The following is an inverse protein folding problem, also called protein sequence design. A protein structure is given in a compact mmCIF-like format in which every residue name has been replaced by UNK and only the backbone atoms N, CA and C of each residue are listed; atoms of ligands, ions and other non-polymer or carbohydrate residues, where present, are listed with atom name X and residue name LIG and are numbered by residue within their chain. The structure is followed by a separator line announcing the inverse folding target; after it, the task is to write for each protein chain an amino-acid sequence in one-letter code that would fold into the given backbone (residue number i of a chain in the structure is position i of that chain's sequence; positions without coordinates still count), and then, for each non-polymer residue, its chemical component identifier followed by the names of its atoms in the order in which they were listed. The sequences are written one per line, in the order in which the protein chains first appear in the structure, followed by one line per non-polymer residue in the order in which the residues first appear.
data_IF_054006376087
#
_entry.id   IF_054006376087
#
_cell.length_a   1.000
_cell.length_b   1.000
_cell.length_c   1.000
_cell.angle_alpha   90.00
_cell.angle_beta   90.00
_cell.angle_gamma   90.00
#
_symmetry.space_group_name_H-M   'P 1'
#
loop_
_entity.id
_entity.type
_entity.pdbx_description
1 polymer ?
#
# COMPACT_ATOMS: atom_id res chain seq x y z
N UNK A 1 0.63 12.11 12.63
CA UNK A 1 0.71 10.46 13.49
C UNK A 1 2.68 9.95 13.62
N UNK A 2 2.79 10.84 15.00
CA UNK A 2 4.26 10.49 15.52
C UNK A 2 5.30 8.82 14.72
N UNK A 3 6.54 9.05 14.63
CA UNK A 3 7.25 8.54 14.11
C UNK A 3 7.15 6.80 15.31
N UNK A 4 6.98 7.02 16.41
CA UNK A 4 6.91 5.75 16.89
C UNK A 4 5.88 4.86 16.43
N UNK A 5 4.71 5.14 15.65
CA UNK A 5 3.69 4.62 15.15
C UNK A 5 3.77 3.40 14.29
N UNK A 6 4.85 3.48 13.30
CA UNK A 6 5.26 3.18 12.01
C UNK A 6 5.55 1.41 12.24
N UNK A 7 6.24 1.48 12.82
CA UNK A 7 6.63 -0.07 13.71
C UNK A 7 6.33 -0.83 14.68
N UNK A 8 5.28 -0.03 15.31
CA UNK A 8 4.86 -0.47 16.42
C UNK A 8 3.16 -0.97 15.77
N UNK A 9 2.36 -0.12 14.63
CA UNK A 9 1.55 -0.60 13.41
C UNK A 9 1.69 -1.81 12.94
N UNK A 10 3.24 -2.00 12.59
CA UNK A 10 3.64 -3.33 12.26
C UNK A 10 3.25 -4.23 12.97
N UNK A 11 4.25 -4.42 13.99
CA UNK A 11 4.29 -4.96 15.47
C UNK A 11 2.76 -5.82 15.98
N UNK A 12 1.84 -4.48 15.92
CA UNK A 12 0.02 -4.44 16.37
C UNK A 12 -0.43 -5.47 15.04
N UNK A 13 -0.08 -5.72 13.87
CA UNK A 13 -0.29 -6.20 12.81
C UNK A 13 -0.28 -7.89 13.00
N UNK A 14 1.19 -7.89 13.08
CA UNK A 14 1.61 -9.36 13.64
C UNK A 14 1.35 -10.24 14.66
N UNK A 15 1.08 -9.22 15.96
CA UNK A 15 0.52 -10.06 16.86
C UNK A 15 -1.14 -9.94 17.06
N UNK A 16 -1.96 -9.37 16.25
CA UNK A 16 -3.52 -9.19 16.72
C UNK A 16 -4.16 -9.66 15.49
N UNK A 17 -3.82 -9.51 14.16
CA UNK A 17 -4.82 -9.88 13.00
C UNK A 17 -3.94 -11.28 12.44
N UNK A 18 -2.31 -11.31 12.21
CA UNK A 18 -1.94 -12.58 11.91
C UNK A 18 -1.80 -13.87 12.70
N UNK A 19 -1.61 -13.92 13.95
CA UNK A 19 -1.95 -14.76 15.15
C UNK A 19 -3.31 -15.73 14.44
N UNK A 20 -4.15 -14.54 14.45
CA UNK A 20 -5.79 -15.91 14.46
C UNK A 20 -5.89 -16.10 13.06
N UNK A 21 -4.87 -16.00 12.07
CA UNK A 21 -5.44 -16.47 10.73
C UNK A 21 -4.75 -17.90 10.57
N UNK A 22 -5.51 -19.04 10.05
CA UNK A 22 -4.79 -20.25 9.67
C UNK A 22 -4.23 -19.81 8.24
N UNK A 23 -3.48 -20.40 7.70
CA UNK A 23 -3.06 -20.02 6.75
C UNK A 23 -4.24 -19.78 5.08
N UNK A 24 -4.73 -20.93 5.10
CA UNK A 24 -6.13 -20.53 4.03
C UNK A 24 -7.06 -19.32 4.04
N UNK A 25 -7.06 -18.98 5.71
CA UNK A 25 -8.25 -17.76 5.86
C UNK A 25 -7.34 -16.89 5.24
N UNK A 26 -6.24 -16.60 5.68
CA UNK A 26 -5.16 -15.69 4.94
C UNK A 26 -5.37 -15.67 3.41
N UNK A 27 -4.89 -16.89 2.94
CA UNK A 27 -5.52 -16.55 1.45
C UNK A 27 -6.41 -16.33 0.76
N UNK A 28 -7.81 -16.29 1.45
CA UNK A 28 -9.03 -16.28 1.23
C UNK A 28 -9.42 -14.76 1.43
N UNK A 29 -9.00 -14.27 2.55
CA UNK A 29 -8.99 -12.94 2.89
C UNK A 29 -8.23 -11.84 1.92
N UNK A 30 -7.43 -12.78 1.52
CA UNK A 30 -6.25 -11.74 0.21
C UNK A 30 -7.02 -11.34 -0.81
N UNK A 31 -7.92 -12.68 -1.46
CA UNK A 31 -8.24 -12.44 -2.65
C UNK A 31 -9.65 -11.20 -2.25
N UNK A 32 -10.30 -11.63 -1.02
CA UNK A 32 -11.19 -11.21 -1.05
C UNK A 32 -10.72 -9.32 -0.60
N UNK A 33 -9.67 -8.92 -0.22
CA UNK A 33 -9.15 -7.74 0.30
C UNK A 33 -8.21 -6.63 -0.89
N UNK A 34 -7.25 -7.86 -1.42
CA UNK A 34 -6.55 -7.27 -2.23
C UNK A 34 -7.55 -7.29 -4.14
N UNK A 35 -8.33 -8.27 -4.18
CA UNK A 35 -8.98 -8.47 -5.34
C UNK A 35 -10.51 -7.83 -5.76
N UNK A 36 -10.96 -7.31 -4.55
CA UNK A 36 -12.11 -6.96 -5.06
C UNK A 36 -12.27 -5.70 -4.70
N UNK A 37 -11.41 -5.11 -4.52
CA UNK A 37 -11.09 -3.57 -4.31
C UNK A 37 -10.28 -3.17 -5.97
N UNK A 38 -9.39 -4.12 -6.09
CA UNK A 38 -8.26 -3.91 -7.45
C UNK A 38 -8.66 -4.78 -8.37
N UNK A 39 -10.22 -5.19 -8.39
CA UNK A 39 -10.39 -6.06 -9.57
C UNK A 39 -12.38 -5.67 -9.52
N UNK A 40 -12.38 -3.95 -9.41
CA UNK A 40 -13.73 -3.79 -9.89
C UNK A 40 -13.78 -4.52 -10.88
N UNK A 41 -15.09 -4.63 -11.78
CA UNK A 41 -15.10 -5.14 -13.13
C UNK A 41 -15.17 -3.97 -13.97
N UNK A 42 -15.92 -2.46 -13.55
CA UNK A 42 -16.11 -1.73 -14.43
C UNK A 42 -15.47 -0.79 -14.52
N UNK A 43 -14.03 -1.36 -14.57
CA UNK A 43 -12.82 -0.57 -15.73
C UNK A 43 -13.61 0.13 -16.44
N UNK A 44 -13.62 1.41 -16.57
CA UNK A 44 -14.17 2.40 -17.60
C UNK A 44 -14.01 2.51 -19.07
N UNK A 45 -14.14 2.73 -20.07
CA UNK A 45 -13.11 2.86 -21.02
C UNK A 45 -12.21 3.97 -21.10
N UNK A 46 -12.03 4.35 -20.53
CA UNK A 46 -11.09 5.66 -20.33
C UNK A 46 -9.53 5.26 -19.16
N UNK A 47 -10.19 4.25 -18.17
CA UNK A 47 -9.65 3.70 -17.21
C UNK A 47 -8.28 2.33 -17.96
N UNK A 48 -9.23 1.80 -19.29
CA UNK A 48 -8.46 0.98 -20.38
C UNK A 48 -7.49 1.65 -21.30
N UNK A 49 -8.03 3.23 -21.29
CA UNK A 49 -7.18 3.92 -21.96
C UNK A 49 -6.01 4.38 -21.71
N UNK A 50 -6.06 4.92 -20.51
CA UNK A 50 -4.95 5.02 -19.01
C UNK A 50 -4.13 4.09 -19.01
N UNK A 51 -4.46 3.02 -19.24
CA UNK A 51 -3.47 1.98 -18.89
C UNK A 51 -2.94 1.39 -19.95
N UNK A 52 -3.32 1.66 -21.34
CA UNK A 52 -2.21 1.57 -22.75
C UNK A 52 -1.64 2.83 -22.56
N UNK A 53 -2.05 3.48 -22.26
CA UNK A 53 -1.46 4.85 -22.50
C UNK A 53 0.08 5.18 -21.33
N UNK A 54 -0.36 3.82 -20.46
CA UNK A 54 1.61 3.91 -19.24
C UNK A 54 1.97 3.03 -20.30
N UNK A 55 3.44 3.40 -20.27
CA UNK A 55 4.58 2.04 -20.61
C UNK A 55 3.95 0.80 -19.90
N UNK A 56 4.40 -0.48 -20.39
CA UNK A 56 4.24 -1.62 -20.15
C UNK A 56 5.10 -1.83 -18.87
N UNK A 57 6.55 -1.13 -18.90
CA UNK A 57 7.03 -1.03 -17.86
C UNK A 57 6.86 -0.25 -16.09
N UNK A 58 6.25 0.55 -16.59
CA UNK A 58 5.47 1.31 -15.35
C UNK A 58 4.02 0.59 -14.56
N UNK A 59 3.76 -0.33 -15.57
CA UNK A 59 2.61 -1.45 -15.23
C UNK A 59 2.94 -2.48 -14.54
N UNK A 60 4.09 -3.19 -14.93
CA UNK A 60 4.85 -4.13 -14.41
C UNK A 60 5.50 -4.13 -12.86
N UNK A 61 6.05 -2.44 -13.20
CA UNK A 61 6.95 -2.24 -11.95
C UNK A 61 6.24 -2.44 -10.65
N UNK A 62 5.03 -1.84 -11.02
CA UNK A 62 3.74 -1.39 -9.50
C UNK A 62 3.47 -2.94 -9.45
N UNK A 63 2.58 -3.51 -10.39
CA UNK A 63 2.51 -4.80 -10.42
C UNK A 63 3.75 -5.38 -9.50
N UNK A 64 4.71 -5.80 -9.30
CA UNK A 64 5.88 -6.09 -8.59
C UNK A 64 5.92 -5.85 -7.70
N UNK A 65 5.66 -4.42 -7.38
CA UNK A 65 5.71 -3.70 -5.86
C UNK A 65 4.63 -3.90 -4.98
N UNK A 66 3.26 -4.38 -5.84
CA UNK A 66 2.42 -5.33 -4.85
C UNK A 66 2.68 -6.76 -4.61
N UNK A 67 2.98 -7.46 -5.72
CA UNK A 67 3.42 -9.26 -5.31
C UNK A 67 5.11 -8.89 -4.59
N UNK A 68 5.56 -8.30 -4.64
CA UNK A 68 6.97 -8.06 -3.64
C UNK A 68 6.47 -7.53 -2.05
N UNK A 69 5.87 -7.04 -1.68
CA UNK A 69 5.25 -6.30 -0.43
C UNK A 69 4.58 -7.52 0.27
N UNK A 70 3.39 -8.06 -0.79
CA UNK A 70 2.71 -9.27 -0.52
C UNK A 70 3.58 -10.42 0.04
N UNK A 71 4.50 -10.82 -0.78
CA UNK A 71 5.10 -12.16 -0.82
C UNK A 71 5.85 -11.56 0.90
N UNK A 72 6.33 -10.69 1.02
CA UNK A 72 7.21 -9.99 2.21
C UNK A 72 6.14 -9.42 3.20
N UNK A 73 5.01 -9.52 3.23
CA UNK A 73 4.25 -9.31 4.33
C UNK A 73 4.24 -10.39 4.93
N UNK A 74 3.72 -11.79 4.31
CA UNK A 74 3.06 -12.83 4.43
C UNK A 74 4.18 -14.03 5.00
N UNK A 75 5.39 -14.16 4.00
CA UNK A 75 6.57 -14.92 4.08
C UNK A 75 7.81 -14.62 5.34
N UNK A 76 7.91 -12.71 4.95
CA UNK A 76 9.04 -12.02 5.45
C UNK A 76 8.69 -11.51 6.99
N UNK A 77 8.06 -12.03 7.75
CA UNK A 77 7.80 -11.03 9.48
C UNK A 77 8.86 -10.40 9.87
N UNK A 78 10.11 -11.36 10.35
CA UNK A 78 11.09 -10.54 10.75
C UNK A 78 11.62 -9.44 9.86
N UNK A 79 11.68 -9.69 8.91
CA UNK A 79 12.61 -8.71 7.80
C UNK A 79 11.50 -7.67 7.39
N UNK A 80 9.77 -7.83 7.88
CA UNK A 80 9.22 -6.69 7.61
C UNK A 80 9.32 -5.90 9.00
N UNK A 81 9.39 -6.45 10.34
CA UNK A 81 9.76 -5.46 11.46
C UNK A 81 10.90 -4.85 11.20
N UNK A 82 11.70 -5.52 10.67
CA UNK A 82 13.45 -4.76 10.97
C UNK A 82 13.35 -3.21 9.74
N UNK A 83 12.67 -3.57 8.73
CA UNK A 83 12.15 -2.43 7.31
C UNK A 83 11.42 -1.20 8.36
N UNK A 84 10.45 -1.76 9.05
CA UNK A 84 10.04 -0.91 9.15
C UNK A 84 10.37 0.30 10.78
N UNK A 85 11.57 -0.96 11.58
CA UNK A 85 12.19 0.06 12.49
C UNK A 85 13.47 1.65 11.51
N UNK A 86 13.47 1.16 10.49
CA UNK A 86 14.33 2.13 9.28
C UNK A 86 13.26 2.81 8.41
N UNK A 87 12.16 3.07 8.87
CA UNK A 87 11.42 4.05 8.12
C UNK A 87 10.67 5.30 8.94
N UNK A 88 11.43 6.78 8.41
CA UNK A 88 10.64 7.33 8.84
C UNK A 88 9.96 8.78 8.43
N UNK A 89 9.33 9.40 8.98
CA UNK A 89 8.46 10.36 8.40
C UNK A 89 7.06 10.16 8.65
N UNK A 90 5.96 10.63 7.90
CA UNK A 90 4.96 10.59 8.05
C UNK A 90 3.67 11.12 6.94
N UNK A 91 2.77 10.33 6.75
CA UNK A 91 1.88 10.69 5.18
C UNK A 91 1.62 11.94 5.72
N UNK A 92 2.09 12.71 4.70
CA UNK A 92 1.54 14.50 4.07
C UNK A 92 0.73 14.51 2.92
N UNK A 93 0.00 13.39 2.48
CA UNK A 93 -1.38 12.97 1.87
C UNK A 93 -0.99 13.57 0.28
N UNK A 94 0.06 13.20 -0.13
CA UNK A 94 0.35 13.43 -1.40
C UNK A 94 -0.21 13.07 -2.63
N UNK A 95 -0.87 11.50 -1.93
CA UNK A 95 -1.40 10.61 -3.44
C UNK A 95 -0.45 9.53 -4.19
N UNK A 96 0.63 10.28 -3.95
CA UNK A 96 2.00 9.29 -5.04
C UNK A 96 1.63 7.74 -4.68
N UNK A 97 1.23 7.31 -3.46
CA UNK A 97 0.72 5.90 -2.90
C UNK A 97 -0.81 5.33 -3.57
N UNK A 98 -1.30 6.68 -3.75
CA UNK A 98 -3.08 5.99 -4.27
C UNK A 98 -2.82 6.26 -6.12
N UNK A 99 -1.91 6.85 -6.42
CA UNK A 99 -1.90 6.47 -8.57
C UNK A 99 -1.18 5.76 -8.96
N UNK A 100 -0.12 4.83 -7.65
CA UNK A 100 1.10 4.42 -8.44
C UNK A 100 1.23 2.89 -9.55
N UNK A 101 -0.48 2.84 -9.63
CA UNK A 101 -0.92 1.54 -10.81
C UNK A 101 -2.50 2.10 -11.38
N UNK A 102 -3.52 2.01 -10.67
CA UNK A 102 -4.81 3.05 -10.92
C UNK A 102 -4.53 3.58 -9.51
N UNK A 103 -5.99 4.90 -10.12
CA UNK A 103 -6.34 5.72 -9.58
C UNK A 103 -7.22 4.85 -8.33
N UNK A 104 -6.43 4.77 -7.02
CA UNK A 104 -7.45 4.36 -5.51
C UNK A 104 -8.72 4.72 -5.81
N UNK A 105 -9.92 3.56 -5.74
CA UNK A 105 -10.94 4.02 -5.35
C UNK A 105 -11.32 4.60 -3.97
N UNK A 106 -10.94 4.82 -3.13
CA UNK A 106 -10.74 5.22 -1.68
C UNK A 106 -10.17 6.56 -1.96
N UNK A 107 -9.45 6.99 -3.03
CA UNK A 107 -8.52 8.53 -2.86
C UNK A 107 -9.82 9.33 -3.55
N UNK A 108 -9.66 10.70 -3.13
CA UNK A 108 -10.12 11.85 -3.86
C UNK A 108 -9.11 12.46 -3.43
N UNK A 109 -9.64 14.02 -4.28
CA UNK A 109 -8.67 15.48 -3.49
C UNK A 109 -9.71 16.26 -3.01
N UNK A 110 -9.73 17.30 -2.35
CA UNK A 110 -10.15 18.27 -1.93
C UNK A 110 -10.70 19.41 -2.31
N UNK A 111 -11.30 20.49 -2.11
CA UNK A 111 -11.20 21.13 -3.22
C UNK A 111 -9.80 22.14 -3.44
N UNK A 112 -9.31 22.29 -1.79
CA UNK A 112 -8.06 23.10 -2.10
C UNK A 112 -6.76 22.20 -2.46
N UNK A 113 -7.29 20.97 -3.19
CA UNK A 113 -6.45 20.22 -3.95
C UNK A 113 -5.15 19.29 -3.05
N UNK A 114 -5.55 18.87 -1.80
CA UNK A 114 -5.12 18.02 -0.85
C UNK A 114 -5.99 16.78 -0.91
N UNK A 115 -4.94 16.11 -1.10
CA UNK A 115 -5.35 14.44 -1.34
C UNK A 115 -5.58 13.95 -0.40
N UNK A 116 -7.00 13.53 0.05
CA UNK A 116 -7.78 12.63 1.53
C UNK A 116 -8.38 10.99 0.79
N UNK A 117 -7.79 10.27 1.64
CA UNK A 117 -8.24 8.36 1.78
C UNK A 117 -9.09 8.33 2.86
N UNK A 118 -10.22 7.68 2.23
CA UNK A 118 -11.66 7.71 2.64
C UNK A 118 -11.27 6.03 3.27
N UNK A 119 -10.50 5.84 3.68
CA UNK A 119 -9.79 4.27 4.74
C UNK A 119 -9.15 4.55 5.45
N UNK A 120 -8.65 6.05 5.41
CA UNK A 120 -7.64 6.40 6.14
C UNK A 120 -6.79 5.60 7.58
N UNK A 121 -8.29 5.96 8.19
CA UNK A 121 -8.08 5.60 9.74
C UNK A 121 -9.12 4.49 10.20
N UNK A 122 -9.33 3.64 9.07
CA UNK A 122 -10.33 2.48 9.29
C UNK A 122 -10.07 1.10 9.43
N UNK A 123 -10.30 0.13 9.29
CA UNK A 123 -10.18 -1.10 9.21
C UNK A 123 -10.19 -2.05 7.90
N UNK A 124 -10.68 -1.34 7.12
CA UNK A 124 -10.67 -0.88 5.57
C UNK A 124 -9.08 -1.17 4.80
N UNK A 125 -8.18 -0.43 5.48
CA UNK A 125 -7.20 0.07 5.22
C UNK A 125 -6.31 -1.05 5.02
N UNK A 126 -6.02 -1.29 3.89
CA UNK A 126 -5.15 -2.76 4.03
C UNK A 126 -3.76 -2.77 4.71
N UNK A 127 -3.76 -3.60 4.79
CA UNK A 127 -2.25 -3.42 5.72
C UNK A 127 -0.89 -3.15 4.54
N UNK A 128 -0.99 -4.08 3.36
CA UNK A 128 -0.09 -3.41 2.61
C UNK A 128 0.17 -1.93 2.10
N UNK A 129 -0.92 -1.08 2.55
CA UNK A 129 -1.39 0.41 2.49
C UNK A 129 -0.70 0.99 3.12
N UNK A 130 -0.63 0.68 5.10
CA UNK A 130 -0.47 0.70 6.16
C UNK A 130 0.82 0.40 6.10
N UNK A 131 1.58 0.04 5.78
CA UNK A 131 3.14 -0.18 6.14
C UNK A 131 3.88 0.18 4.55
N UNK A 132 3.29 1.00 4.01
CA UNK A 132 4.12 2.03 2.37
C UNK A 132 4.45 3.41 2.88
N UNK A 133 5.47 3.43 2.53
CA UNK A 133 6.46 2.56 2.08
C UNK A 133 7.24 1.43 2.78
N UNK A 134 7.95 0.51 2.63
CA UNK A 134 9.00 -0.17 2.98
C UNK A 134 10.26 -0.54 2.64
N UNK A 135 10.40 -0.22 1.85
CA UNK A 135 12.12 -0.82 1.03
C UNK A 135 12.23 0.35 0.04
N UNK A 136 13.08 0.64 -0.21
CA UNK A 136 13.83 1.84 -1.07
C UNK A 136 13.30 1.74 -2.98
N UNK A 137 13.22 0.26 -2.62
CA UNK A 137 12.00 0.21 -4.24
C UNK A 137 10.38 0.62 -3.85
N UNK A 138 10.49 0.72 -3.25
CA UNK A 138 8.67 1.10 -2.84
C UNK A 138 8.91 2.47 -3.16
N UNK A 139 9.84 3.61 -2.99
CA UNK A 139 10.00 4.96 -2.78
C UNK A 139 10.39 5.62 -4.27
N UNK A 140 10.90 4.20 -5.19
CA UNK A 140 11.23 5.30 -6.76
C UNK A 140 10.19 5.97 -7.60
N UNK A 141 10.05 6.97 -7.88
CA UNK A 141 8.87 7.77 -8.66
C UNK A 141 7.89 8.19 -7.05
N UNK A 142 8.27 8.09 -6.24
CA UNK A 142 7.38 9.00 -4.98
C UNK A 142 8.30 10.28 -4.72
N UNK A 143 7.45 11.23 -5.57
CA UNK A 143 8.35 12.28 -5.52
C UNK A 143 8.39 13.46 -4.18
N UNK A 144 6.75 13.28 -3.89
CA UNK A 144 6.03 14.07 -2.56
C UNK A 144 5.92 13.64 -2.02
N UNK A 145 6.56 11.78 -1.67
CA UNK A 145 5.82 10.95 -0.67
C UNK A 145 7.18 11.80 1.18
N UNK A 146 6.02 11.68 1.53
CA UNK A 146 6.37 12.46 3.20
C UNK A 146 7.33 11.34 4.40
N UNK A 147 7.53 10.07 4.02
CA UNK A 147 8.20 8.87 4.46
C UNK A 147 9.29 8.53 3.95
N UNK A 148 10.73 8.67 4.68
CA UNK A 148 12.15 8.54 4.06
C UNK A 148 12.54 6.61 4.59
N UNK A 149 13.30 6.29 3.80
CA UNK A 149 13.59 5.38 4.53
C UNK A 149 15.76 4.96 5.03
N UNK A 150 15.68 4.97 5.77
CA UNK A 150 17.48 5.10 6.07
C UNK A 150 18.15 3.74 5.72
N UNK A 151 19.40 3.87 5.68
CA UNK A 151 20.41 3.44 5.19
C UNK A 151 20.27 1.84 5.99
#
# INVERSE_FOLDING_TARGET
MEQKSFQEEVKRFYREEYVNSTTVELVLDLIRRNFTVALLPDATSQEIERLSANNLDEILEAVRGKLRRFFRIHFLKEEVIRQAGKVEGQCVRCGDCCHRLTKCGAFSYDDEGKGHCGVHDTDLKPFQCRIFPLTKADQVGLSRCGYKIKD
#
